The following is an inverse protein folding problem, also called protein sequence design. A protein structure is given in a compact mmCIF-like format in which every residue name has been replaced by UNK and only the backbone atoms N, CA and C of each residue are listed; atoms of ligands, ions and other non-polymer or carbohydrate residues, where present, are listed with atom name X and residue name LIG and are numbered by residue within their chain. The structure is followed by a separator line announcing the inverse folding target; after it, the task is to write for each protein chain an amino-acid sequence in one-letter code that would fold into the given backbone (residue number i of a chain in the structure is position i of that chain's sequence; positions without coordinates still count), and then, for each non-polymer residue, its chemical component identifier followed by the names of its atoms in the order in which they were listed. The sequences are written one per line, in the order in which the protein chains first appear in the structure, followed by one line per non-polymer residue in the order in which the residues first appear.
data_IF_830696337449
#
_entry.id   IF_830696337449
#
_cell.length_a   1.000
_cell.length_b   1.000
_cell.length_c   1.000
_cell.angle_alpha   90.00
_cell.angle_beta   90.00
_cell.angle_gamma   90.00
#
_symmetry.space_group_name_H-M   'P 1'
#
loop_
_entity.id
_entity.type
_entity.pdbx_description
1 polymer ?
#
# COMPACT_ATOMS: atom_id res chain seq x y z
N UNK A 1 52.13 20.17 -6.38
CA UNK A 1 51.48 18.78 -5.99
C UNK A 1 50.61 19.32 -5.12
N UNK A 2 49.71 18.51 -5.81
CA UNK A 2 48.10 18.77 -4.43
C UNK A 2 48.67 17.45 -3.24
N UNK A 3 48.48 17.23 -2.54
CA UNK A 3 49.25 16.25 -1.46
C UNK A 3 48.19 15.09 -1.29
N UNK A 4 48.47 14.41 -0.96
CA UNK A 4 47.75 12.90 -0.27
C UNK A 4 46.66 13.19 0.67
N UNK A 5 47.30 13.99 1.33
CA UNK A 5 46.41 14.65 2.64
C UNK A 5 44.97 15.23 2.05
N UNK A 6 44.92 15.84 1.08
CA UNK A 6 43.70 16.67 0.31
C UNK A 6 42.55 15.38 -0.39
N UNK A 7 43.66 14.19 -0.91
CA UNK A 7 42.42 12.64 -1.22
C UNK A 7 41.92 12.40 -0.42
N UNK A 8 42.74 12.20 1.07
CA UNK A 8 42.02 11.65 2.62
C UNK A 8 41.21 12.40 2.67
N UNK A 9 41.60 13.29 3.41
CA UNK A 9 40.27 14.02 3.81
C UNK A 9 38.87 14.01 2.67
N UNK A 10 38.81 14.61 1.75
CA UNK A 10 37.88 14.10 0.78
C UNK A 10 37.11 13.10 0.45
N UNK A 11 38.01 11.65 0.77
CA UNK A 11 37.23 10.12 0.98
C UNK A 11 36.62 10.39 2.50
N UNK A 12 37.32 10.30 3.27
CA UNK A 12 36.41 10.33 4.76
C UNK A 12 35.52 11.48 5.00
N UNK A 13 35.27 12.76 4.33
CA UNK A 13 34.03 13.37 4.28
C UNK A 13 32.99 12.73 3.38
N UNK A 14 33.43 12.01 2.35
CA UNK A 14 32.22 11.42 1.20
C UNK A 14 32.28 10.44 2.22
N UNK A 15 32.56 9.69 2.92
CA UNK A 15 31.95 8.19 3.83
C UNK A 15 31.12 9.04 4.79
N UNK A 16 31.83 10.22 5.60
CA UNK A 16 31.03 10.61 6.97
C UNK A 16 29.78 11.23 6.13
N UNK A 17 29.38 11.77 5.37
CA UNK A 17 28.45 11.79 4.33
C UNK A 17 27.25 10.93 3.91
N UNK A 18 27.49 9.69 3.26
CA UNK A 18 26.91 8.69 3.10
C UNK A 18 26.96 7.69 4.17
N UNK A 19 27.52 7.48 5.14
CA UNK A 19 26.88 6.97 6.75
C UNK A 19 25.45 8.32 7.37
N UNK A 20 25.62 9.38 7.43
CA UNK A 20 24.78 9.90 7.80
C UNK A 20 23.56 10.48 7.45
N UNK A 21 23.58 10.30 5.60
CA UNK A 21 22.53 9.75 4.86
C UNK A 21 21.72 8.53 4.96
N UNK A 22 22.19 7.07 5.38
CA UNK A 22 22.30 6.55 5.39
C UNK A 22 21.63 5.77 7.26
N UNK A 23 22.23 6.68 7.94
CA UNK A 23 21.71 6.52 9.25
C UNK A 23 19.91 7.28 9.35
N UNK A 24 19.92 8.72 8.05
CA UNK A 24 18.77 9.62 8.19
C UNK A 24 17.56 8.32 7.76
N UNK A 25 17.54 7.63 6.68
CA UNK A 25 17.19 6.75 5.85
C UNK A 25 16.43 5.24 6.79
N UNK A 26 17.64 5.20 7.87
CA UNK A 26 17.19 4.01 8.64
C UNK A 26 16.48 4.41 9.73
N UNK A 27 16.50 5.84 10.62
CA UNK A 27 15.43 6.68 11.63
C UNK A 27 14.02 6.70 10.76
N UNK A 28 14.19 7.09 9.26
CA UNK A 28 12.63 7.20 8.83
C UNK A 28 12.29 5.82 8.82
N UNK A 29 12.77 5.22 8.31
CA UNK A 29 12.14 3.73 8.28
C UNK A 29 11.61 3.40 9.76
N UNK A 30 12.71 3.44 10.78
CA UNK A 30 12.10 2.79 11.82
C UNK A 30 10.75 3.71 12.70
N UNK A 31 11.23 4.85 12.33
CA UNK A 31 9.81 5.91 12.85
C UNK A 31 8.85 5.24 12.30
N UNK A 32 8.78 5.63 11.04
CA UNK A 32 7.58 4.55 9.70
C UNK A 32 6.59 3.38 10.58
N UNK A 33 7.54 2.79 11.40
CA UNK A 33 7.35 1.48 11.67
C UNK A 33 7.04 1.26 12.80
N UNK A 34 6.72 2.65 13.95
CA UNK A 34 6.65 2.74 14.83
C UNK A 34 5.38 2.13 15.43
N UNK A 35 4.80 1.30 16.64
CA UNK A 35 3.78 0.43 16.81
C UNK A 35 3.43 -0.56 16.09
N UNK A 36 4.51 -1.09 15.08
CA UNK A 36 4.38 -2.23 14.44
C UNK A 36 5.03 -3.67 15.25
N UNK A 37 4.76 -4.70 15.20
CA UNK A 37 5.36 -6.59 15.91
C UNK A 37 6.90 -5.92 14.69
N UNK A 38 7.80 -6.76 15.18
CA UNK A 38 9.00 -6.92 14.61
C UNK A 38 9.44 -8.26 14.67
N UNK A 39 10.14 -8.62 14.02
CA UNK A 39 11.29 -10.35 14.10
C UNK A 39 12.61 -9.79 14.21
N UNK A 40 12.82 -10.39 15.13
CA UNK A 40 14.41 -10.34 15.51
C UNK A 40 15.28 -11.89 15.98
N UNK A 41 16.38 -11.25 15.65
CA UNK A 41 17.23 -12.94 16.02
C UNK A 41 18.26 -12.38 17.27
N UNK A 42 18.16 -12.54 18.16
CA UNK A 42 19.00 -12.10 19.33
C UNK A 42 20.72 -13.20 18.97
N UNK A 43 21.47 -11.89 19.04
CA UNK A 43 23.22 -12.34 18.69
C UNK A 43 23.81 -12.35 20.16
N UNK A 44 23.57 -11.92 20.71
CA UNK A 44 24.33 -12.01 22.11
C UNK A 44 24.07 -10.97 23.31
N UNK A 45 24.06 -11.83 24.46
CA UNK A 45 23.90 -11.39 25.55
C UNK A 45 24.14 -10.82 26.70
N UNK A 46 25.07 -9.53 27.51
CA UNK A 46 26.07 -9.57 28.23
C UNK A 46 25.22 -9.56 29.54
N UNK A 47 25.29 -10.26 30.40
CA UNK A 47 25.04 -9.77 31.83
C UNK A 47 25.42 -8.90 32.16
N UNK A 48 26.59 -8.11 32.16
CA UNK A 48 27.18 -7.28 33.13
C UNK A 48 26.37 -6.04 32.93
N UNK A 49 26.23 -5.59 32.01
CA UNK A 49 25.96 -4.87 30.97
C UNK A 49 24.37 -4.82 30.91
N UNK A 50 23.50 -5.71 31.27
CA UNK A 50 22.21 -6.01 31.00
C UNK A 50 21.58 -5.77 29.42
N UNK A 51 22.64 -6.03 28.87
CA UNK A 51 22.36 -5.61 27.27
C UNK A 51 21.91 -6.75 26.29
N UNK A 52 21.21 -6.51 25.63
CA UNK A 52 20.73 -7.61 24.26
C UNK A 52 21.24 -7.12 22.93
N UNK A 53 22.17 -7.68 22.45
CA UNK A 53 22.15 -7.31 21.17
C UNK A 53 21.30 -8.19 19.96
N UNK A 54 20.53 -7.89 19.15
CA UNK A 54 19.72 -8.27 18.22
C UNK A 54 19.36 -7.63 16.61
N UNK A 55 19.51 -8.63 15.59
CA UNK A 55 19.42 -8.20 14.85
C UNK A 55 17.95 -8.65 13.87
N UNK A 56 17.89 -7.74 13.52
CA UNK A 56 16.31 -7.45 12.59
C UNK A 56 16.68 -8.03 11.10
N UNK A 57 17.52 -7.61 10.40
CA UNK A 57 17.94 -7.74 9.42
C UNK A 57 18.61 -8.92 9.31
N UNK A 58 19.04 -10.17 10.09
CA UNK A 58 18.58 -11.74 9.50
C UNK A 58 17.65 -12.27 10.21
N UNK A 59 17.16 -11.73 11.14
CA UNK A 59 15.63 -12.37 10.91
C UNK A 59 15.12 -12.59 9.55
N UNK A 60 14.94 -11.14 9.15
CA UNK A 60 14.41 -10.96 7.68
C UNK A 60 14.51 -11.67 6.75
N UNK A 61 16.57 -11.89 6.45
CA UNK A 61 17.13 -13.72 5.85
C UNK A 61 16.53 -14.49 6.10
N UNK A 62 16.26 -15.03 7.39
CA UNK A 62 16.05 -16.40 7.48
C UNK A 62 14.58 -16.60 7.24
N UNK A 63 13.72 -15.70 7.28
CA UNK A 63 12.27 -15.85 6.52
C UNK A 63 12.47 -16.26 5.52
N UNK A 64 13.31 -15.04 4.74
CA UNK A 64 13.36 -15.29 3.69
C UNK A 64 13.85 -16.57 2.62
N UNK A 65 14.82 -16.92 3.61
CA UNK A 65 14.97 -18.62 3.35
C UNK A 65 13.98 -19.81 3.19
N UNK A 66 13.68 -19.81 4.48
CA UNK A 66 12.41 -20.48 4.73
C UNK A 66 11.40 -20.60 4.00
N UNK A 67 11.01 -19.35 3.45
CA UNK A 67 9.40 -19.05 2.69
C UNK A 67 9.86 -18.97 1.41
N UNK A 68 10.71 -18.63 0.75
CA UNK A 68 10.93 -18.75 -0.98
C UNK A 68 12.13 -19.31 -1.12
N UNK A 69 13.07 -20.10 -0.48
CA UNK A 69 14.17 -20.46 -0.89
C UNK A 69 14.25 -22.32 -0.52
N UNK A 70 13.31 -22.22 0.29
CA UNK A 70 13.73 -23.79 0.85
C UNK A 70 12.38 -24.47 0.74
N UNK A 71 12.46 -25.91 -0.16
CA UNK A 71 11.34 -26.21 -0.48
C UNK A 71 10.72 -27.42 0.49
N UNK A 72 9.26 -27.71 0.41
CA UNK A 72 8.77 -28.39 0.85
C UNK A 72 8.88 -30.26 0.68
N UNK A 73 8.46 -30.82 1.26
CA UNK A 73 8.49 -32.02 0.77
C UNK A 73 7.47 -32.41 -1.10
N UNK A 74 6.87 -31.42 -1.51
CA UNK A 74 6.31 -31.48 -3.09
C UNK A 74 7.53 -30.80 -3.96
N UNK A 75 8.75 -30.49 -3.66
CA UNK A 75 9.44 -29.65 -3.70
C UNK A 75 9.03 -27.78 -4.52
N UNK A 76 7.86 -27.82 -3.85
CA UNK A 76 7.70 -26.08 -3.93
C UNK A 76 7.94 -25.45 -2.43
N UNK A 77 8.41 -23.91 -3.14
CA UNK A 77 8.85 -23.37 -1.74
C UNK A 77 7.17 -22.70 -0.99
N UNK A 78 7.88 -22.01 0.25
CA UNK A 78 5.76 -22.36 0.93
C UNK A 78 5.19 -20.64 0.47
N UNK A 79 5.91 -19.56 -0.24
CA UNK A 79 5.28 -18.93 -0.81
C UNK A 79 5.66 -19.04 -2.13
N UNK A 80 4.50 -18.53 -3.20
CA UNK A 80 4.43 -18.72 -4.98
C UNK A 80 3.71 -18.06 -5.13
N UNK A 81 2.96 -18.10 -6.40
CA UNK A 81 2.54 -17.10 -7.39
C UNK A 81 1.00 -17.48 -6.76
N UNK A 82 0.16 -16.66 -7.01
CA UNK A 82 -1.52 -17.36 -6.88
C UNK A 82 -1.44 -17.44 -5.44
N UNK A 83 -0.86 -17.65 -4.62
CA UNK A 83 -1.07 -18.07 -3.22
C UNK A 83 -1.83 -16.70 -2.50
N UNK A 84 -2.39 -17.04 -1.75
CA UNK A 84 -2.75 -15.98 0.19
C UNK A 84 -2.22 -15.93 0.82
N UNK A 85 -1.68 -14.91 1.37
CA UNK A 85 -1.14 -15.35 2.89
C UNK A 85 -1.39 -14.05 3.61
N UNK A 86 -0.81 -14.14 4.70
CA UNK A 86 -0.90 -12.97 5.54
C UNK A 86 0.25 -12.12 5.64
N UNK A 87 0.29 -10.63 5.12
CA UNK A 87 1.31 -9.38 5.50
C UNK A 87 0.91 -8.83 6.38
N UNK A 88 1.96 -8.01 6.64
CA UNK A 88 1.93 -7.17 8.02
C UNK A 88 1.97 -5.80 7.30
N UNK A 89 1.21 -4.80 7.62
CA UNK A 89 1.32 -3.13 7.14
C UNK A 89 2.47 -2.62 7.70
N UNK A 90 3.53 -2.38 7.38
CA UNK A 90 5.13 -1.24 8.32
C UNK A 90 5.23 -0.11 7.80
N UNK A 91 3.88 0.16 7.00
CA UNK A 91 3.76 2.20 6.67
C UNK A 91 2.75 1.94 5.62
N UNK A 92 2.07 3.41 6.11
CA UNK A 92 0.81 3.65 5.53
C UNK A 92 1.18 5.12 4.76
N UNK A 93 0.85 5.60 3.57
CA UNK A 93 0.45 6.63 2.90
C UNK A 93 -0.56 7.00 1.84
N UNK A 94 -1.00 8.07 1.80
CA UNK A 94 -2.09 8.59 0.68
C UNK A 94 -3.09 7.08 0.00
N UNK A 95 -1.80 7.09 -0.78
CA UNK A 95 -1.69 6.10 -2.11
C UNK A 95 -1.22 4.63 -2.15
N UNK A 96 -0.38 4.66 -1.13
CA UNK A 96 0.60 3.03 -0.92
C UNK A 96 0.63 2.67 0.36
N UNK A 97 0.40 1.45 0.55
CA UNK A 97 0.55 0.64 1.85
C UNK A 97 2.10 0.23 1.53
N UNK A 98 3.16 -0.15 2.70
CA UNK A 98 4.14 -0.87 2.71
C UNK A 98 3.57 -1.95 3.60
N UNK A 99 4.15 -3.30 2.75
CA UNK A 99 3.83 -4.26 3.77
C UNK A 99 5.05 -5.75 3.77
N UNK A 100 5.18 -5.93 4.69
CA UNK A 100 6.37 -7.00 4.70
C UNK A 100 5.36 -8.34 4.72
N UNK A 101 5.92 -9.53 3.93
CA UNK A 101 5.65 -10.87 3.26
C UNK A 101 6.66 -11.58 3.73
N UNK A 102 6.65 -12.37 4.88
CA UNK A 102 7.80 -13.32 5.09
C UNK A 102 8.97 -12.74 5.23
N UNK A 103 9.53 -11.38 5.66
CA UNK A 103 10.84 -11.07 5.60
C UNK A 103 10.60 -10.15 4.49
N UNK A 104 10.21 -9.75 3.33
CA UNK A 104 10.32 -8.85 2.02
C UNK A 104 9.15 -8.02 1.99
N UNK A 105 10.08 -6.86 1.86
CA UNK A 105 9.01 -5.66 1.92
C UNK A 105 8.38 -5.27 0.52
N UNK A 106 7.29 -5.24 0.41
CA UNK A 106 6.31 -4.51 -0.84
C UNK A 106 5.90 -3.21 -0.73
N UNK A 107 5.35 -2.73 -1.81
CA UNK A 107 4.56 -1.57 -2.23
C UNK A 107 3.46 -1.81 -2.37
N UNK A 108 2.23 -2.00 -1.96
CA UNK A 108 0.93 -2.11 -2.66
C UNK A 108 0.14 -0.35 -3.15
N UNK A 109 0.16 -0.11 -4.09
CA UNK A 109 -0.42 0.74 -4.37
C UNK A 109 -2.04 0.50 -4.22
N UNK A 110 -2.91 2.20 -4.10
CA UNK A 110 -4.26 1.78 -3.67
C UNK A 110 -4.89 1.26 -4.95
N UNK A 111 -4.45 1.42 -5.83
CA UNK A 111 -5.59 0.67 -7.13
C UNK A 111 -5.39 -1.04 -7.15
N UNK A 112 -4.11 -1.52 -5.76
CA UNK A 112 -4.00 -3.02 -5.83
C UNK A 112 -4.50 -3.14 -4.32
N UNK A 113 -4.78 -2.44 -3.37
CA UNK A 113 -5.96 -2.18 -2.13
C UNK A 113 -7.12 -2.84 -2.29
N UNK A 114 -8.01 -2.21 -2.95
CA UNK A 114 -9.66 -2.39 -3.59
C UNK A 114 -9.82 -2.40 -4.50
N UNK A 115 -10.58 -2.78 -5.25
CA UNK A 115 -11.51 -2.46 -6.60
C UNK A 115 -12.37 -1.49 -6.28
N UNK A 116 -12.52 -1.17 -5.02
CA UNK A 116 -13.32 0.53 -4.79
C UNK A 116 -12.05 1.58 -4.86
N UNK A 117 -12.69 2.76 -5.11
CA UNK A 117 -11.96 3.80 -5.43
C UNK A 117 -11.29 4.35 -3.76
N UNK A 118 -10.33 4.63 -3.47
CA UNK A 118 -9.51 4.81 -2.30
C UNK A 118 -8.98 6.19 -1.97
N UNK A 119 -9.62 7.52 -1.48
CA UNK A 119 -9.15 8.41 -1.53
C UNK A 119 -7.50 8.83 -0.75
N UNK A 120 -7.59 8.26 0.77
CA UNK A 120 -6.92 8.04 1.01
C UNK A 120 -6.59 6.47 2.11
N UNK A 121 -5.19 5.66 1.79
CA UNK A 121 -5.22 4.43 2.05
C UNK A 121 -5.27 4.32 3.58
N UNK A 122 -4.85 5.64 4.49
CA UNK A 122 -4.29 5.84 5.55
C UNK A 122 -6.32 5.72 7.05
N UNK A 123 -7.24 6.01 6.06
CA UNK A 123 -8.48 5.78 6.37
C UNK A 123 -8.85 4.21 6.72
N UNK A 124 -8.54 3.03 5.85
CA UNK A 124 -8.22 2.12 6.21
C UNK A 124 -7.48 1.34 6.54
N UNK A 125 -6.22 1.25 6.26
CA UNK A 125 -5.18 0.44 6.84
C UNK A 125 -4.27 1.19 8.06
N UNK A 126 -3.81 0.24 9.10
CA UNK A 126 -2.99 0.92 9.71
C UNK A 126 -1.75 0.31 10.00
N UNK A 127 -0.22 0.79 10.81
CA UNK A 127 0.72 0.55 10.79
C UNK A 127 0.49 -0.45 12.15
N UNK A 128 1.07 -1.87 11.83
CA UNK A 128 1.19 -3.55 12.50
C UNK A 128 -0.40 -3.83 12.22
N UNK A 129 -1.02 -3.42 10.83
CA UNK A 129 -2.41 -4.60 10.50
C UNK A 129 -1.39 -6.01 9.93
N UNK A 130 -2.47 -7.13 10.20
CA UNK A 130 -2.59 -7.97 9.53
C UNK A 130 -3.39 -7.78 8.26
N UNK A 131 -3.29 -8.34 7.20
CA UNK A 131 -3.60 -8.02 5.80
C UNK A 131 -3.07 -9.27 5.31
N UNK A 132 -4.98 -9.90 4.18
CA UNK A 132 -4.70 -10.81 3.85
C UNK A 132 -3.81 -10.31 1.94
N UNK A 133 -3.09 -10.99 1.66
CA UNK A 133 -2.34 -10.38 -0.04
C UNK A 133 -2.48 -11.37 -0.84
N UNK A 134 -2.64 -11.77 -2.30
CA UNK A 134 -2.32 -13.00 -3.33
C UNK A 134 -1.31 -12.28 -3.21
N UNK A 135 -0.30 -13.09 -3.48
CA UNK A 135 1.07 -12.93 -4.82
C UNK A 135 0.84 -12.99 -5.68
N UNK A 136 1.26 -12.02 -6.65
CA UNK A 136 1.31 -11.76 -8.30
C UNK A 136 2.02 -12.21 -8.73
N UNK A 137 3.15 -12.10 -8.33
CA UNK A 137 5.11 -12.38 -8.79
C UNK A 137 5.58 -12.81 -8.09
N UNK A 138 6.81 -13.61 -7.89
CA UNK A 138 8.06 -14.05 -6.96
C UNK A 138 9.24 -14.32 -7.26
N UNK A 139 10.22 -13.18 -7.29
CA UNK A 139 11.39 -13.57 -7.80
C UNK A 139 12.22 -13.72 -6.80
N UNK A 140 13.01 -14.88 -6.34
CA UNK A 140 14.02 -15.38 -5.06
C UNK A 140 15.05 -16.43 -5.84
N UNK A 141 15.94 -15.40 -6.15
CA UNK A 141 17.27 -16.08 -6.41
C UNK A 141 18.47 -16.56 -5.26
N UNK A 142 18.66 -15.56 -4.41
CA UNK A 142 19.18 -15.59 -2.82
C UNK A 142 18.40 -14.54 -1.96
N UNK A 143 18.18 -15.15 -0.43
CA UNK A 143 17.92 -14.28 0.80
C UNK A 143 18.29 -13.23 0.56
N UNK A 144 18.95 -12.08 -0.20
CA UNK A 144 19.33 -10.70 -0.14
C UNK A 144 18.44 -10.62 -1.32
N UNK A 145 17.86 -11.31 -2.56
CA UNK A 145 17.54 -11.09 -3.51
C UNK A 145 16.17 -11.46 -3.60
N UNK A 146 15.31 -10.55 -2.31
CA UNK A 146 13.84 -11.53 -3.11
C UNK A 146 13.07 -10.36 -2.99
N UNK A 147 12.33 -10.24 -4.61
CA UNK A 147 11.33 -9.31 -4.63
C UNK A 147 9.93 -10.24 -4.78
N UNK A 148 8.71 -9.52 -4.32
CA UNK A 148 7.42 -9.74 -4.57
C UNK A 148 6.33 -9.25 -5.06
N UNK A 149 5.93 -9.14 -5.61
CA UNK A 149 4.70 -8.31 -6.13
C UNK A 149 2.90 -8.98 -5.49
N UNK A 150 2.45 -8.18 -4.54
CA UNK A 150 1.40 -8.84 -4.07
C UNK A 150 -0.22 -7.50 -4.11
N UNK A 151 -1.51 -7.88 -4.47
CA UNK A 151 -2.39 -6.88 -4.20
C UNK A 151 -3.60 -7.90 -3.05
N UNK A 152 -4.57 -6.79 -2.38
CA UNK A 152 -5.04 -7.24 -1.91
C UNK A 152 -6.56 -6.76 -2.51
N UNK A 153 -6.81 -6.51 -3.15
CA UNK A 153 -8.46 -6.39 -3.70
C UNK A 153 -8.80 -7.98 -4.37
N UNK A 154 -7.86 -8.76 -4.99
CA UNK A 154 -7.99 -9.92 -5.51
C UNK A 154 -8.54 -10.80 -4.45
N UNK A 155 -7.85 -10.86 -3.44
CA UNK A 155 -8.76 -11.55 -1.79
C UNK A 155 -10.09 -11.47 -1.63
N UNK A 156 -10.17 -10.00 -1.45
CA UNK A 156 -11.39 -9.13 -1.20
C UNK A 156 -12.81 -9.96 -1.99
N UNK A 157 -12.47 -10.35 -3.34
CA UNK A 157 -13.33 -10.40 -4.53
C UNK A 157 -13.93 -9.68 -5.01
N UNK A 158 -14.18 -9.39 -6.14
CA UNK A 158 -15.00 -8.33 -6.85
C UNK A 158 -16.46 -8.16 -6.86
N UNK A 159 -17.09 -7.39 -6.34
CA UNK A 159 -18.51 -7.13 -5.80
C UNK A 159 -18.80 -6.22 -6.43
N UNK A 160 -17.96 -5.47 -7.39
CA UNK A 160 -18.51 -3.63 -8.02
C UNK A 160 -18.68 -4.59 -9.25
N UNK A 161 -18.29 -4.96 -9.81
CA UNK A 161 -19.14 -5.82 -11.15
C UNK A 161 -20.09 -6.21 -10.62
N UNK A 162 -20.72 -6.99 -9.46
CA UNK A 162 -22.36 -7.45 -9.31
C UNK A 162 -22.84 -6.20 -9.32
N UNK A 163 -22.54 -5.06 -8.51
CA UNK A 163 -23.05 -4.04 -8.05
C UNK A 163 -23.54 -3.45 -9.41
N UNK A 164 -22.53 -3.20 -10.58
CA UNK A 164 -22.94 -2.28 -11.60
C UNK A 164 -24.38 -3.17 -12.52
N UNK A 165 -24.52 -4.00 -12.11
CA UNK A 165 -25.89 -4.72 -12.65
C UNK A 165 -27.03 -3.96 -11.93
N UNK A 166 -27.05 -3.48 -10.95
CA UNK A 166 -28.21 -2.82 -10.39
C UNK A 166 -27.84 -1.33 -10.77
N UNK A 167 -26.93 -0.63 -11.38
CA UNK A 167 -26.73 0.65 -11.51
C UNK A 167 -27.42 0.55 -12.83
N UNK A 168 -28.49 1.70 -13.20
CA UNK A 168 -29.42 1.95 -14.32
C UNK A 168 -28.38 3.51 -14.76
N UNK A 169 -28.86 3.11 -16.09
CA UNK A 169 -28.92 4.51 -17.39
C UNK A 169 -30.14 5.55 -16.95
N UNK A 170 -29.78 6.48 -16.26
CA UNK A 170 -30.83 7.55 -15.65
C UNK A 170 -31.33 7.25 -14.53
N UNK A 171 -30.86 6.02 -13.81
CA UNK A 171 -30.61 6.19 -12.35
C UNK A 171 -30.10 7.15 -11.36
N UNK A 172 -30.81 7.65 -10.33
CA UNK A 172 -30.85 8.55 -9.84
C UNK A 172 -30.23 7.97 -8.26
N UNK A 173 -28.90 8.37 -7.68
CA UNK A 173 -28.20 7.30 -6.65
C UNK A 173 -27.95 8.59 -5.58
N UNK A 174 -27.76 8.47 -4.25
CA UNK A 174 -26.58 9.03 -3.59
C UNK A 174 -25.48 8.34 -3.72
N UNK A 175 -24.09 9.31 -3.50
CA UNK A 175 -23.11 8.91 -3.40
C UNK A 175 -22.33 9.91 -2.50
N UNK A 176 -20.98 9.25 -2.34
CA UNK A 176 -19.97 10.42 -1.19
C UNK A 176 -18.59 10.50 -2.41
N UNK A 177 -18.45 11.44 -2.22
CA UNK A 177 -17.14 12.10 -2.99
C UNK A 177 -15.84 11.32 -2.30
N UNK A 178 -14.75 10.29 -3.24
CA UNK A 178 -13.93 10.22 -2.96
C UNK A 178 -12.68 10.82 -3.26
N UNK A 179 -12.44 11.19 -4.13
CA UNK A 179 -11.41 12.32 -4.74
C UNK A 179 -11.62 13.19 -5.99
N UNK A 180 -11.08 14.65 -6.02
CA UNK A 180 -10.92 15.08 -7.45
C UNK A 180 -9.75 15.45 -7.43
N UNK A 181 -9.78 14.99 -9.17
CA UNK A 181 -8.64 14.97 -9.89
C UNK A 181 -8.79 15.83 -11.13
N UNK A 182 -8.16 17.07 -11.22
CA UNK A 182 -8.46 17.97 -12.66
C UNK A 182 -9.50 17.97 -12.97
N UNK A 183 -10.41 18.86 -12.02
CA UNK A 183 -11.87 18.85 -12.07
C UNK A 183 -12.77 17.43 -12.44
N UNK A 184 -11.97 16.13 -12.62
CA UNK A 184 -13.09 15.27 -12.54
C UNK A 184 -13.17 14.99 -10.65
N UNK A 185 -14.61 14.73 -11.11
CA UNK A 185 -14.47 14.35 -9.33
C UNK A 185 -15.41 13.13 -9.64
N UNK A 186 -14.27 12.21 -8.50
CA UNK A 186 -14.85 10.81 -8.08
C UNK A 186 -15.39 10.40 -6.98
N UNK A 187 -16.81 9.66 -7.37
CA UNK A 187 -17.83 9.45 -6.60
C UNK A 187 -17.94 8.17 -6.04
N UNK A 188 -18.33 7.41 -4.72
CA UNK A 188 -18.83 6.04 -4.85
C UNK A 188 -19.93 6.32 -4.54
N UNK A 189 -21.17 5.28 -5.38
CA UNK A 189 -22.03 5.21 -5.18
C UNK A 189 -22.59 4.22 -4.30
N UNK A 190 -23.90 4.68 -3.64
CA UNK A 190 -24.94 3.85 -2.32
C UNK A 190 -24.95 2.43 -2.81
N UNK A 191 -25.19 2.19 -3.85
CA UNK A 191 -25.03 0.86 -4.50
C UNK A 191 -23.86 0.24 -4.33
N UNK A 192 -22.57 0.72 -4.31
CA UNK A 192 -21.29 0.46 -4.32
C UNK A 192 -20.43 0.33 -5.55
N UNK A 193 -21.37 1.28 -6.43
CA UNK A 193 -20.72 1.47 -7.90
C UNK A 193 -19.61 2.35 -7.90
N UNK A 194 -18.50 2.37 -8.33
CA UNK A 194 -17.59 3.26 -8.92
C UNK A 194 -17.99 4.70 -9.99
N UNK A 195 -18.19 5.81 -9.83
CA UNK A 195 -18.54 6.58 -10.96
C UNK A 195 -17.90 8.06 -11.11
N UNK A 196 -17.86 8.49 -12.25
CA UNK A 196 -17.07 9.58 -12.69
C UNK A 196 -18.46 10.91 -13.09
N UNK A 197 -17.83 12.10 -11.99
CA UNK A 197 -19.09 12.98 -12.81
C UNK A 197 -18.17 13.98 -13.38
N UNK A 198 -19.02 14.24 -14.80
CA UNK A 198 -18.56 15.51 -15.79
C UNK A 198 -19.11 16.56 -15.67
N UNK A 199 -19.70 16.88 -14.27
CA UNK A 199 -20.42 18.31 -14.31
C UNK A 199 -21.33 18.01 -12.81
N UNK A 200 -21.33 19.06 -12.10
CA UNK A 200 -22.05 19.68 -11.18
C UNK A 200 -23.30 20.65 -11.58
N UNK A 201 -24.46 20.64 -11.23
CA UNK A 201 -25.10 21.54 -11.32
C UNK A 201 -25.50 22.50 -10.06
N UNK A 202 -25.11 21.97 -9.00
CA UNK A 202 -25.25 22.70 -7.54
C UNK A 202 -23.87 23.90 -7.82
N UNK A 203 -24.64 25.05 -7.40
CA UNK A 203 -23.82 26.27 -7.37
C UNK A 203 -22.37 25.93 -5.98
N UNK A 204 -22.70 25.13 -5.60
CA UNK A 204 -21.75 25.35 -4.25
C UNK A 204 -20.34 24.39 -5.07
N UNK A 205 -19.18 24.50 -4.03
CA UNK A 205 -17.97 23.39 -4.83
C UNK A 205 -17.76 22.45 -4.01
N UNK A 206 -17.60 21.12 -5.19
CA UNK A 206 -17.72 19.83 -4.62
C UNK A 206 -16.17 19.71 -3.30
N UNK A 207 -16.49 18.78 -2.62
CA UNK A 207 -15.21 18.90 -1.98
C UNK A 207 -15.33 16.97 -1.57
N UNK A 208 -14.19 16.59 -1.23
CA UNK A 208 -13.69 15.24 -0.77
C UNK A 208 -15.04 14.98 0.77
N UNK A 209 -15.53 13.80 0.39
CA UNK A 209 -16.28 13.42 1.31
C UNK A 209 -17.44 14.17 1.43
N UNK A 210 -17.67 14.79 0.65
CA UNK A 210 -19.33 15.39 0.05
C UNK A 210 -19.85 14.50 -0.08
N UNK A 211 -21.63 14.43 0.67
CA UNK A 211 -22.59 13.34 -0.10
C UNK A 211 -23.16 14.07 -1.27
N UNK A 212 -23.52 13.63 -2.11
CA UNK A 212 -24.06 14.12 -3.63
C UNK A 212 -25.31 13.59 -4.03
N UNK A 213 -26.09 13.70 -4.88
CA UNK A 213 -26.60 13.09 -5.40
C UNK A 213 -26.65 12.73 -7.08
N UNK A 214 -26.43 11.89 -7.48
CA UNK A 214 -25.59 11.47 -8.85
C UNK A 214 -26.48 11.30 -9.90
N UNK A 215 -26.86 11.34 -11.49
CA UNK A 215 -27.50 10.82 -12.28
C UNK A 215 -26.86 10.09 -12.83
N UNK A 216 -26.68 8.69 -13.42
CA UNK A 216 -26.35 7.99 -14.64
C UNK A 216 -26.58 8.87 -16.04
N UNK A 217 -25.46 8.79 -16.51
CA UNK A 217 -25.95 9.00 -17.86
C UNK A 217 -25.44 7.96 -18.76
N UNK A 218 -24.40 7.18 -18.84
CA UNK A 218 -23.54 5.92 -19.06
C UNK A 218 -22.94 5.10 -18.46
N UNK A 219 -22.87 3.96 -18.92
CA UNK A 219 -22.07 2.58 -18.03
C UNK A 219 -20.94 2.55 -18.98
N UNK A 220 -19.79 2.23 -18.08
CA UNK A 220 -18.84 1.92 -18.76
C UNK A 220 -18.06 0.59 -18.04
N UNK A 221 -18.78 -0.40 -18.89
CA UNK A 221 -18.64 -2.00 -18.44
C UNK A 221 -17.28 -2.42 -18.41
N UNK A 222 -16.29 -1.92 -19.53
CA UNK A 222 -15.15 -2.55 -19.23
C UNK A 222 -14.00 -1.81 -18.09
N UNK A 223 -14.30 -0.73 -18.09
CA UNK A 223 -13.65 0.01 -16.42
C UNK A 223 -14.26 -0.18 -15.77
N UNK A 224 -15.47 -0.67 -15.39
CA UNK A 224 -16.74 -1.14 -13.83
C UNK A 224 -16.56 0.45 -13.86
N UNK A 225 -17.06 1.21 -14.75
CA UNK A 225 -17.48 2.99 -13.92
C UNK A 225 -18.87 3.40 -14.08
N UNK A 226 -19.81 3.85 -13.81
CA UNK A 226 -20.59 4.65 -14.14
C UNK A 226 -19.99 6.48 -14.10
N UNK A 227 -20.71 6.63 -15.53
CA UNK A 227 -20.50 7.72 -15.93
C UNK A 227 -21.72 8.90 -15.64
N UNK A 228 -21.38 10.56 -15.01
CA UNK A 228 -22.78 10.95 -14.75
C UNK A 228 -22.78 12.30 -14.33
N UNK A 229 -23.64 12.42 -13.72
CA UNK A 229 -23.76 14.00 -13.24
C UNK A 229 -23.97 14.66 -12.04
N UNK A 230 -22.98 15.46 -11.33
CA UNK A 230 -23.91 15.38 -9.89
C UNK A 230 -24.64 16.25 -10.19
N UNK A 231 -26.03 16.46 -9.56
CA UNK A 231 -27.39 17.40 -9.50
C UNK A 231 -27.55 17.96 -8.56
N UNK A 232 -26.82 17.82 -7.24
CA UNK A 232 -26.85 18.51 -5.82
C UNK A 232 -26.04 18.08 -4.84
N UNK A 233 -25.46 18.84 -4.28
CA UNK A 233 -24.46 18.40 -3.07
C UNK A 233 -25.71 18.13 -1.65
N UNK A 234 -26.00 17.50 -1.51
CA UNK A 234 -26.59 16.60 -0.37
C UNK A 234 -25.95 17.42 1.34
N UNK A 235 -24.96 16.82 1.53
CA UNK A 235 -24.50 17.45 2.79
C UNK A 235 -22.81 17.63 2.34
N UNK A 236 -22.40 19.05 2.95
CA UNK A 236 -20.77 19.33 2.60
C UNK A 236 -19.88 18.55 3.64
N UNK A 237 -18.72 18.02 3.78
CA UNK A 237 -17.91 17.85 4.96
C UNK A 237 -16.89 18.97 5.02
N UNK A 238 -17.28 19.79 6.17
CA UNK A 238 -16.69 20.75 6.20
C UNK A 238 -15.22 20.56 6.70
#
# INVERSE_FOLDING_TARGET
SRGLGDVYKRQMQDEAHDYGELALRQNKTLNNMLGCEIDFLIKGLDPKTRSIVASRKEAMLKKRQIFYLDKDASGMPKVYEDRIVQARVIAVAEKVVRAEIFGVETSILARDLSFDWMGDARERFQVGDHILVRILDVRADSPEQVIVHADVKSVEGNTSKENMKKCKIQGKYAGTVEDIHKGTVFVRLSIGVNAIAHSCYDSRTVGKKDQVSFVVTHIDEERNVALGIITRIIKQTI
#
